data_IF_903533038109
#
_entry.id   IF_903533038109
#
_cell.length_a   1.000
_cell.length_b   1.000
_cell.length_c   1.000
_cell.angle_alpha   90.00
_cell.angle_beta   90.00
_cell.angle_gamma   90.00
#
_symmetry.space_group_name_H-M   'P 1'
#
loop_
_entity.id
_entity.type
_entity.pdbx_description
1 polymer ?
#
# COMPACT_ATOMS: atom_id res chain seq x y z
N UNK A 1 -6.51 10.64 -16.67
CA UNK A 1 -5.86 10.75 -15.75
C UNK A 1 -4.15 10.69 -16.39
N UNK A 2 -3.79 12.17 -16.26
CA UNK A 2 -2.47 12.15 -17.07
C UNK A 2 -1.38 11.97 -15.77
N UNK A 3 -0.35 12.09 -16.07
CA UNK A 3 1.24 12.03 -14.50
C UNK A 3 1.08 12.97 -14.07
N UNK A 4 0.74 14.13 -13.96
CA UNK A 4 1.62 15.13 -13.15
C UNK A 4 0.04 15.10 -11.94
N UNK A 5 -1.17 14.96 -12.53
CA UNK A 5 -2.55 14.94 -11.99
C UNK A 5 -2.07 13.09 -10.62
N UNK A 6 -1.56 12.44 -11.53
CA UNK A 6 -1.56 11.24 -10.65
C UNK A 6 -0.54 11.40 -9.45
N UNK A 7 0.62 12.24 -9.70
CA UNK A 7 1.56 12.73 -8.89
C UNK A 7 0.99 13.48 -7.63
N UNK A 8 0.26 14.57 -8.07
CA UNK A 8 0.02 15.44 -7.14
C UNK A 8 -1.64 14.37 -6.13
N UNK A 9 -2.38 13.68 -6.75
CA UNK A 9 -3.13 12.51 -6.12
C UNK A 9 -2.33 11.59 -5.19
N UNK A 10 -1.19 11.38 -5.29
CA UNK A 10 -0.31 10.74 -4.17
C UNK A 10 0.66 11.62 -3.39
N UNK A 11 0.53 12.56 -3.54
CA UNK A 11 0.72 13.57 -2.44
C UNK A 11 -0.04 14.07 -1.89
N UNK A 12 -1.08 13.85 -1.92
CA UNK A 12 -2.40 14.58 -1.46
C UNK A 12 -2.67 12.58 -0.26
N UNK A 13 -2.53 11.45 -0.71
CA UNK A 13 -2.31 10.19 0.06
C UNK A 13 -1.16 10.66 1.21
N UNK A 14 -0.17 11.03 0.72
CA UNK A 14 1.46 11.16 1.85
C UNK A 14 0.63 12.10 3.17
N UNK A 15 0.62 13.13 2.49
CA UNK A 15 0.15 14.39 3.48
C UNK A 15 -0.98 13.85 4.11
N UNK A 16 -2.09 13.01 3.84
CA UNK A 16 -3.16 12.24 4.98
C UNK A 16 -2.72 11.44 5.86
N UNK A 17 -2.05 10.54 5.08
CA UNK A 17 -1.26 9.11 6.14
C UNK A 17 -0.12 9.58 6.74
N UNK A 18 0.60 10.70 6.71
CA UNK A 18 1.65 10.95 7.49
C UNK A 18 1.50 11.73 8.83
N UNK A 19 0.16 11.76 9.09
CA UNK A 19 -0.41 12.50 10.45
C UNK A 19 -0.61 11.53 11.28
N UNK A 20 -0.11 11.77 12.52
CA UNK A 20 -0.85 10.67 13.93
C UNK A 20 -1.80 10.19 13.53
N UNK A 21 -2.75 10.83 13.01
CA UNK A 21 -4.02 10.07 12.78
C UNK A 21 -4.52 9.12 11.59
N UNK A 22 -3.76 9.53 10.41
CA UNK A 22 -3.69 9.28 9.52
C UNK A 22 -2.93 7.87 10.08
N UNK A 23 -1.80 7.48 10.48
CA UNK A 23 -0.67 6.57 10.35
C UNK A 23 -1.46 5.37 11.19
N UNK A 24 -2.72 5.98 12.79
CA UNK A 24 -3.42 4.90 13.12
C UNK A 24 -4.73 4.54 12.80
N UNK A 25 -5.25 5.21 11.56
CA UNK A 25 -6.06 4.66 11.10
C UNK A 25 -5.69 3.82 9.71
N UNK A 26 -4.68 4.14 9.35
CA UNK A 26 -3.88 2.90 8.25
C UNK A 26 -3.95 1.71 8.73
N UNK A 27 -3.19 1.77 9.96
CA UNK A 27 -3.02 0.29 10.61
C UNK A 27 -4.21 -0.07 11.49
N UNK A 28 -5.85 0.30 11.66
CA UNK A 28 -6.57 -0.09 11.92
C UNK A 28 -6.67 -0.73 10.81
N UNK A 29 -7.03 -0.05 9.79
CA UNK A 29 -7.54 -0.51 8.04
C UNK A 29 -6.85 -2.31 7.79
N UNK A 30 -5.72 -2.17 8.23
CA UNK A 30 -4.41 -3.07 7.71
C UNK A 30 -4.78 -4.36 8.40
N UNK A 31 -5.19 -4.20 9.94
CA UNK A 31 -5.70 -5.12 10.74
C UNK A 31 -7.16 -5.62 10.11
N UNK A 32 -8.13 -4.86 9.81
CA UNK A 32 -9.35 -5.74 9.34
C UNK A 32 -9.18 -6.35 7.97
N UNK A 33 -8.70 -5.23 7.19
CA UNK A 33 -8.85 -6.34 5.82
C UNK A 33 -7.75 -7.11 5.52
N UNK A 34 -7.13 -8.17 5.99
CA UNK A 34 -6.80 -8.92 5.54
C UNK A 34 -5.24 -8.35 5.09
N UNK A 35 -4.52 -7.59 5.58
CA UNK A 35 -3.29 -6.79 4.84
C UNK A 35 -1.98 -7.99 5.11
N UNK A 36 -1.49 -8.97 6.33
CA UNK A 36 -0.64 -9.44 6.70
C UNK A 36 -1.77 -11.07 7.18
N UNK A 37 -3.15 -10.95 6.92
CA UNK A 37 -3.37 -12.46 6.90
C UNK A 37 -4.19 -13.24 5.73
N UNK A 38 -4.68 -14.46 5.87
CA UNK A 38 -5.05 -15.07 5.07
C UNK A 38 -6.74 -14.55 4.86
N UNK A 39 -6.46 -14.33 3.49
CA UNK A 39 -8.09 -14.26 2.87
C UNK A 39 -8.82 -14.94 2.75
N UNK A 40 -8.25 -16.63 2.68
CA UNK A 40 -9.00 -17.98 2.82
C UNK A 40 -10.19 -18.28 3.63
N UNK A 41 -11.06 -18.51 2.79
CA UNK A 41 -12.34 -19.26 3.21
C UNK A 41 -12.90 -20.34 2.54
N UNK A 42 -13.98 -20.95 2.86
CA UNK A 42 -14.33 -22.22 2.38
C UNK A 42 -15.33 -21.47 1.30
N UNK A 43 -15.94 -21.07 1.04
CA UNK A 43 -16.77 -19.98 0.41
C UNK A 43 -15.88 -19.01 -0.63
N UNK A 44 -15.72 -19.08 -1.85
CA UNK A 44 -15.42 -18.53 -3.09
C UNK A 44 -15.70 -17.39 -3.02
N UNK A 45 -16.76 -16.71 -2.99
CA UNK A 45 -17.60 -15.30 -3.02
C UNK A 45 -16.90 -14.48 -1.76
N UNK A 46 -16.49 -14.99 -0.78
CA UNK A 46 -16.00 -14.32 0.41
C UNK A 46 -14.63 -14.09 0.37
N UNK A 47 -13.96 -15.52 -0.14
CA UNK A 47 -12.26 -14.91 -0.77
C UNK A 47 -12.06 -13.85 -2.18
N UNK A 48 -12.99 -13.91 -2.78
CA UNK A 48 -12.97 -12.85 -3.85
C UNK A 48 -13.42 -11.46 -2.86
N UNK A 49 -14.40 -11.25 -2.00
CA UNK A 49 -14.52 -10.58 -1.03
C UNK A 49 -13.46 -9.58 -0.39
N UNK A 50 -13.16 -10.68 0.38
CA UNK A 50 -11.73 -10.39 1.56
C UNK A 50 -10.74 -9.81 0.40
N UNK A 51 -10.29 -10.29 -0.77
CA UNK A 51 -9.13 -9.74 -1.49
C UNK A 51 -9.41 -8.38 -2.06
N UNK A 52 -10.95 -8.53 -2.59
CA UNK A 52 -11.13 -6.71 -2.91
C UNK A 52 -10.85 -5.70 -1.63
N UNK A 53 -11.68 -6.21 -0.38
CA UNK A 53 -11.13 -4.94 0.42
C UNK A 53 -9.58 -4.85 0.74
N UNK A 54 -8.89 -6.37 0.44
CA UNK A 54 -7.19 -6.34 1.05
C UNK A 54 -6.55 -5.39 -0.06
N UNK A 55 -7.06 -5.81 -1.24
CA UNK A 55 -5.85 -4.72 -2.54
C UNK A 55 -6.62 -2.94 -2.71
N UNK A 56 -7.91 -2.74 -2.10
CA UNK A 56 -7.77 -1.68 -1.51
C UNK A 56 -6.80 -0.98 -0.58
N UNK A 57 -6.37 -1.77 0.76
CA UNK A 57 -5.71 -1.34 1.64
C UNK A 57 -3.98 -1.22 0.73
N UNK A 58 -3.70 -2.61 0.31
CA UNK A 58 -2.47 -2.28 -0.72
C UNK A 58 -2.28 -1.50 -1.29
N UNK A 59 -3.29 -0.29 -2.20
CA UNK A 59 -3.33 0.32 -3.00
C UNK A 59 -3.17 1.46 -2.09
N UNK A 60 -3.67 2.13 -1.09
CA UNK A 60 -3.70 2.87 -0.34
C UNK A 60 -1.73 2.78 0.39
N UNK A 61 -1.28 1.74 0.78
CA UNK A 61 -0.33 1.91 1.37
C UNK A 61 1.07 2.12 -0.37
N UNK A 62 0.65 1.47 -1.33
CA UNK A 62 1.45 1.70 -2.54
C UNK A 62 1.83 2.87 -2.84
N UNK A 63 0.33 3.92 -2.64
CA UNK A 63 0.01 5.61 -2.42
C UNK A 63 1.44 6.29 -1.78
N UNK A 64 1.77 5.52 -0.78
CA UNK A 64 2.74 5.97 0.46
C UNK A 64 4.02 5.65 0.01
N UNK A 65 4.32 4.60 -0.46
CA UNK A 65 5.79 4.07 -1.11
C UNK A 65 6.33 4.85 -2.38
N UNK A 66 7.33 5.65 -1.93
CA UNK A 66 8.45 6.08 -3.60
C UNK A 66 9.41 4.87 -4.11
N UNK A 67 8.44 4.66 -5.01
CA UNK A 67 9.34 3.67 -6.09
C UNK A 67 10.43 4.28 -6.42
N UNK A 68 10.51 5.17 -6.58
CA UNK A 68 11.71 5.43 -7.21
C UNK A 68 13.05 5.29 -6.14
N UNK A 69 12.89 5.45 -5.07
CA UNK A 69 13.67 5.16 -3.98
C UNK A 69 14.60 3.90 -3.63
N UNK A 70 13.03 3.08 -3.73
CA UNK A 70 13.40 1.58 -3.38
C UNK A 70 13.52 1.09 -4.61
N UNK A 71 13.68 1.48 -5.93
CA UNK A 71 14.83 0.95 -7.46
C UNK A 71 16.20 1.11 -6.76
N UNK A 72 16.34 2.58 -6.30
CA UNK A 72 17.92 3.15 -5.86
C UNK A 72 18.38 2.50 -4.84
N UNK A 73 17.67 2.37 -3.85
CA UNK A 73 18.12 1.30 -2.90
C UNK A 73 18.26 -0.40 -2.81
N UNK A 74 17.57 -0.69 -4.24
CA UNK A 74 17.96 -1.94 -4.83
C UNK A 74 19.09 -1.91 -5.56
N UNK A 75 19.33 -1.33 -6.12
CA UNK A 75 20.22 -0.87 -7.19
C UNK A 75 21.64 -0.75 -5.80
N UNK A 76 21.63 -0.15 -4.86
CA UNK A 76 22.65 0.27 -4.09
C UNK A 76 23.27 -1.21 -3.59
N UNK A 77 22.31 -1.99 -3.31
CA UNK A 77 22.19 -3.19 -2.51
C UNK A 77 22.92 -4.37 -3.32
N UNK A 78 22.42 -4.49 -4.62
CA UNK A 78 23.12 -5.23 -5.95
C UNK A 78 24.60 -4.53 -6.08
N UNK A 79 24.93 -3.34 -6.02
CA UNK A 79 26.32 -3.10 -6.26
C UNK A 79 27.54 -3.12 -5.16
N UNK A 80 26.77 -3.12 -4.23
CA UNK A 80 27.38 -3.54 -2.49
C UNK A 80 27.57 -5.39 -2.12
N UNK A 81 27.06 -6.18 -3.12
CA UNK A 81 27.08 -7.39 -3.47
C UNK A 81 28.06 -7.93 -4.23
N UNK A 82 28.55 -7.06 -5.05
CA UNK A 82 29.27 -7.30 -6.19
C UNK A 82 30.86 -6.96 -5.82
#
# INVERSE_FOLDING_TARGET
>A
MDLAQLQDIKRLYKRVFSTDDGIKVLEDMKQRFFFDKSTFSNQPHEIAYNEGQRTVVMFLENMMTDIEKVEQMKQQQEALNE
#
